data_IF_654842072870
#
_entry.id   IF_654842072870
#
_cell.length_a   1.000
_cell.length_b   1.000
_cell.length_c   1.000
_cell.angle_alpha   90.00
_cell.angle_beta   90.00
_cell.angle_gamma   90.00
#
_symmetry.space_group_name_H-M   'P 1'
#
loop_
_entity.id
_entity.type
_entity.pdbx_description
1 polymer ?
#
# COMPACT_ATOMS: atom_id res chain seq x y z
N UNK A 1 -0.31 -14.80 -17.33
CA UNK A 1 0.74 -15.47 -16.56
C UNK A 1 1.49 -16.21 -17.21
N UNK A 2 2.89 -15.89 -17.15
CA UNK A 2 3.93 -16.40 -17.72
C UNK A 2 4.90 -17.63 -16.62
N UNK A 3 4.81 -18.36 -17.49
CA UNK A 3 5.35 -19.51 -16.50
C UNK A 3 6.67 -20.31 -17.02
N UNK A 4 7.81 -20.05 -16.49
CA UNK A 4 8.99 -20.39 -16.63
C UNK A 4 9.65 -21.40 -14.91
N UNK A 5 10.42 -22.23 -16.02
CA UNK A 5 11.22 -23.36 -14.97
C UNK A 5 12.49 -22.64 -14.86
N UNK A 6 13.56 -22.22 -13.32
CA UNK A 6 14.40 -21.75 -13.45
C UNK A 6 15.01 -23.35 -12.39
N UNK A 7 16.60 -23.02 -12.32
CA UNK A 7 17.68 -23.74 -11.95
C UNK A 7 17.60 -22.61 -10.53
N UNK A 8 18.47 -23.16 -9.76
CA UNK A 8 19.83 -22.16 -8.86
C UNK A 8 20.80 -21.42 -10.00
N UNK A 9 20.69 -19.69 -9.61
CA UNK A 9 22.20 -19.36 -10.22
C UNK A 9 21.73 -18.87 -11.80
N UNK A 10 19.93 -19.15 -12.12
CA UNK A 10 19.61 -18.68 -12.93
C UNK A 10 18.73 -17.74 -12.47
N UNK A 11 18.58 -16.50 -13.80
CA UNK A 11 17.81 -15.31 -13.39
C UNK A 11 16.84 -14.74 -14.64
N UNK A 12 15.80 -13.92 -14.24
CA UNK A 12 14.99 -13.43 -15.02
C UNK A 12 14.94 -11.81 -15.28
N UNK A 13 14.79 -11.30 -16.40
CA UNK A 13 14.75 -10.11 -16.51
C UNK A 13 13.71 -9.27 -16.78
N UNK A 14 13.32 -8.13 -15.98
CA UNK A 14 11.76 -7.56 -16.17
C UNK A 14 12.43 -6.24 -16.71
N UNK A 15 11.58 -5.69 -17.88
CA UNK A 15 11.84 -4.33 -18.12
C UNK A 15 10.39 -3.74 -18.52
N UNK A 16 10.34 -2.90 -17.24
CA UNK A 16 9.56 -2.03 -17.31
C UNK A 16 9.38 -0.71 -17.73
N UNK A 17 8.26 -0.24 -18.72
CA UNK A 17 8.20 1.59 -19.30
C UNK A 17 8.38 2.59 -17.74
N UNK A 18 9.35 3.14 -17.93
CA UNK A 18 9.29 4.03 -16.83
C UNK A 18 10.77 3.65 -15.47
N UNK A 19 10.91 2.49 -15.35
CA UNK A 19 11.76 2.05 -14.55
C UNK A 19 13.06 2.34 -15.99
N UNK A 20 14.33 3.18 -15.37
CA UNK A 20 15.21 3.43 -16.34
C UNK A 20 16.15 2.13 -16.31
N UNK A 21 16.34 1.24 -14.88
CA UNK A 21 17.09 -0.14 -14.76
C UNK A 21 16.06 -0.97 -14.51
N UNK A 22 16.57 -2.26 -15.45
CA UNK A 22 15.91 -3.50 -15.37
C UNK A 22 15.82 -4.21 -13.81
N UNK A 23 14.61 -4.80 -13.38
CA UNK A 23 14.64 -5.88 -12.68
C UNK A 23 15.26 -6.87 -12.45
N UNK A 24 16.32 -7.36 -12.08
CA UNK A 24 16.48 -8.67 -11.85
C UNK A 24 16.47 -9.69 -10.98
N UNK A 25 15.36 -10.72 -11.20
CA UNK A 25 14.92 -11.74 -10.21
C UNK A 25 16.20 -13.59 -10.56
N UNK A 26 16.70 -13.17 -9.41
CA UNK A 26 17.59 -14.42 -9.39
C UNK A 26 16.86 -15.65 -8.51
N UNK A 27 17.64 -16.71 -8.73
CA UNK A 27 16.94 -17.55 -7.94
C UNK A 27 18.79 -18.25 -7.27
N UNK A 28 18.73 -17.94 -5.98
CA UNK A 28 19.76 -18.26 -5.24
C UNK A 28 20.02 -19.57 -4.21
N UNK A 29 18.92 -20.52 -4.57
CA UNK A 29 18.94 -21.74 -3.76
C UNK A 29 17.41 -22.51 -3.84
N UNK A 30 17.49 -23.77 -3.90
CA UNK A 30 16.20 -24.88 -3.33
C UNK A 30 16.73 -25.03 -2.70
N UNK A 31 15.56 -25.24 -1.61
CA UNK A 31 15.66 -26.21 -0.06
C UNK A 31 14.28 -26.24 -0.61
N UNK A 32 13.87 -27.95 -1.09
CA UNK A 32 13.13 -28.89 -0.80
C UNK A 32 12.06 -28.20 -1.25
N UNK A 33 11.11 -27.37 -0.62
CA UNK A 33 9.58 -26.80 -0.87
C UNK A 33 10.27 -25.01 -1.27
N UNK A 34 11.48 -25.13 -0.22
CA UNK A 34 10.78 -22.95 -0.46
C UNK A 34 12.21 -22.93 -1.55
N UNK A 35 12.15 -21.78 -1.91
CA UNK A 35 13.01 -20.85 -2.93
C UNK A 35 13.52 -19.76 -2.26
N UNK A 36 14.78 -19.70 -2.74
CA UNK A 36 15.17 -18.44 -2.25
C UNK A 36 15.93 -17.25 -3.68
N UNK A 37 14.66 -16.54 -3.54
CA UNK A 37 15.12 -15.65 -4.26
C UNK A 37 15.85 -13.95 -4.14
N UNK A 38 16.74 -13.89 -5.01
CA UNK A 38 17.08 -12.38 -4.69
C UNK A 38 16.47 -11.08 -5.59
N UNK A 39 15.76 -10.21 -5.55
CA UNK A 39 15.73 -9.29 -6.28
C UNK A 39 16.37 -7.97 -6.51
N UNK A 40 17.03 -7.96 -7.65
CA UNK A 40 18.06 -6.62 -8.03
C UNK A 40 16.49 -5.41 -8.62
N UNK A 41 16.17 -4.30 -7.79
CA UNK A 41 15.32 -3.60 -8.23
C UNK A 41 15.91 -1.78 -8.30
N UNK A 42 15.58 -0.96 -8.85
CA UNK A 42 15.85 0.25 -8.87
C UNK A 42 15.06 1.01 -8.25
N UNK A 43 15.55 2.14 -7.13
CA UNK A 43 14.73 2.24 -5.60
C UNK A 43 13.81 2.78 -6.30
N UNK A 44 13.29 3.50 -7.59
CA UNK A 44 11.72 3.78 -8.06
C UNK A 44 10.64 2.45 -7.89
N UNK A 45 11.33 1.10 -7.84
CA UNK A 45 10.16 0.19 -7.65
C UNK A 45 10.16 -0.24 -6.29
N UNK A 46 9.01 -0.44 -5.56
CA UNK A 46 8.81 -1.09 -4.76
C UNK A 46 8.34 -2.92 -4.70
N UNK A 47 9.56 -3.45 -3.93
CA UNK A 47 9.35 -4.71 -3.87
C UNK A 47 8.69 -5.31 -2.34
N UNK A 48 7.71 -6.09 -2.68
CA UNK A 48 6.73 -6.80 -1.41
C UNK A 48 6.77 -8.06 -1.51
N UNK A 49 6.68 -8.41 -0.10
CA UNK A 49 5.90 -10.00 -0.08
C UNK A 49 4.13 -9.85 -0.59
N UNK A 50 3.85 -10.54 -1.51
CA UNK A 50 2.25 -10.68 -1.94
C UNK A 50 1.53 -10.53 -0.67
N UNK A 51 1.59 -11.48 0.24
CA UNK A 51 0.86 -11.64 1.22
C UNK A 51 1.37 -10.13 2.13
N UNK A 52 1.60 -9.37 1.94
CA UNK A 52 1.29 -7.72 2.81
C UNK A 52 0.56 -7.08 1.97
N UNK A 53 0.99 -7.07 0.71
CA UNK A 53 0.05 -6.33 -0.17
C UNK A 53 -1.12 -6.55 0.33
N UNK A 54 -1.82 -7.65 0.40
CA UNK A 54 -3.11 -7.86 -0.03
C UNK A 54 -3.57 -7.22 1.16
N UNK A 55 -3.11 -7.59 3.04
CA UNK A 55 -3.62 -7.16 3.92
C UNK A 55 -3.85 -5.58 3.87
N UNK A 56 -3.11 -4.88 3.21
CA UNK A 56 -2.81 -3.63 2.98
C UNK A 56 -3.71 -2.99 1.99
N UNK A 57 -3.98 -3.54 1.25
CA UNK A 57 -4.92 -3.09 -0.17
C UNK A 57 -6.13 -3.10 0.97
N UNK A 58 -6.15 -4.66 1.50
CA UNK A 58 -7.99 -4.72 1.71
C UNK A 58 -8.31 -3.58 2.82
N UNK A 59 -7.22 -3.33 4.08
CA UNK A 59 -7.61 -2.27 5.11
C UNK A 59 -7.60 -0.85 4.81
N UNK A 60 -6.88 -0.51 3.09
CA UNK A 60 -6.95 0.57 2.58
C UNK A 60 -8.31 1.03 2.09
N UNK A 61 -9.32 0.06 1.34
CA UNK A 61 -10.54 -0.38 1.09
C UNK A 61 -11.33 -0.30 1.55
N UNK A 62 -11.33 -0.71 3.10
CA UNK A 62 -12.38 -0.58 3.69
C UNK A 62 -11.83 0.75 5.01
N UNK A 63 -10.70 1.40 4.89
CA UNK A 63 -10.94 2.91 5.23
C UNK A 63 -11.03 3.52 4.28
N UNK A 64 -11.08 3.45 3.02
CA UNK A 64 -11.93 4.15 1.39
C UNK A 64 -13.54 4.39 1.87
N UNK A 65 -14.26 3.35 2.35
CA UNK A 65 -15.41 3.08 2.68
C UNK A 65 -16.16 3.78 3.77
N UNK A 66 -15.31 3.63 5.32
CA UNK A 66 -15.65 4.13 6.43
C UNK A 66 -15.44 5.46 6.20
N UNK A 67 -14.54 6.50 4.92
CA UNK A 67 -14.43 7.96 4.48
C UNK A 67 -15.58 8.34 4.49
N UNK A 68 -16.27 7.06 2.86
CA UNK A 68 -17.48 7.66 2.50
C UNK A 68 -18.46 7.56 3.33
N UNK A 69 -18.92 6.90 4.56
CA UNK A 69 -19.84 6.64 5.39
C UNK A 69 -19.63 8.05 6.23
N UNK A 70 -18.22 8.10 6.51
CA UNK A 70 -18.55 9.66 7.56
C UNK A 70 -18.74 10.50 6.91
N UNK A 71 -18.56 10.95 5.73
CA UNK A 71 -19.25 12.11 4.40
C UNK A 71 -20.54 12.25 4.72
N UNK A 72 -21.45 11.07 5.29
CA UNK A 72 -22.97 10.82 5.50
C UNK A 72 -23.35 11.45 6.72
N UNK A 73 -22.05 12.38 7.80
CA UNK A 73 -22.54 13.33 8.55
C UNK A 73 -23.43 14.49 8.15
N UNK A 74 -24.42 14.66 8.46
CA UNK A 74 -25.34 15.96 7.83
C UNK A 74 -24.30 16.74 8.09
N UNK A 75 -23.96 17.64 7.02
CA UNK A 75 -23.40 19.10 7.48
C UNK A 75 -23.55 19.63 8.52
N UNK A 76 -24.96 19.65 8.81
CA UNK A 76 -25.89 20.90 10.17
C UNK A 76 -24.92 20.06 11.38
N UNK A 77 -24.76 18.46 11.80
CA UNK A 77 -24.19 18.41 12.76
C UNK A 77 -23.01 18.50 12.99
N UNK A 78 -22.25 18.67 12.15
CA UNK A 78 -20.99 19.20 12.63
C UNK A 78 -20.70 20.89 12.76
N UNK A 79 -21.53 21.67 11.85
CA UNK A 79 -21.86 22.77 11.91
C UNK A 79 -22.23 23.09 13.47
N UNK A 80 -23.42 22.23 14.53
CA UNK A 80 -23.57 22.72 15.64
C UNK A 80 -22.17 22.12 16.60
N UNK A 81 -21.50 21.06 16.82
CA UNK A 81 -20.74 20.68 17.62
C UNK A 81 -19.64 21.69 17.20
N UNK A 82 -19.48 22.35 16.42
CA UNK A 82 -18.29 23.53 16.17
C UNK A 82 -18.98 25.07 16.64
N UNK A 83 -20.45 25.26 16.40
CA UNK A 83 -21.00 26.26 16.59
C UNK A 83 -20.71 26.61 18.49
N UNK A 84 -21.09 25.63 19.20
CA UNK A 84 -21.53 25.40 20.55
C UNK A 84 -20.24 25.79 21.36
N UNK A 85 -18.87 25.68 20.36
CA UNK A 85 -17.94 26.04 20.91
C UNK A 85 -17.50 27.75 20.92
N UNK A 86 -17.81 28.57 20.04
CA UNK A 86 -17.52 30.02 19.89
C UNK A 86 -18.94 30.69 20.64
N UNK A 87 -19.73 30.16 21.63
CA UNK A 87 -20.42 30.71 22.39
C UNK A 87 -19.80 30.51 24.00
N UNK A 88 -19.59 29.45 24.21
CA UNK A 88 -18.89 29.33 25.64
C UNK A 88 -17.52 30.00 25.62
N UNK A 89 -16.89 30.42 24.53
CA UNK A 89 -15.40 31.10 24.13
C UNK A 89 -15.94 32.79 24.35
N UNK A 90 -17.33 33.00 24.00
CA UNK A 90 -17.40 34.98 24.20
C UNK A 90 -17.98 34.72 25.33
N UNK A 91 -18.78 33.95 26.10
CA UNK A 91 -19.24 34.15 27.62
C UNK A 91 -18.18 33.88 28.48
N UNK A 92 -17.14 33.17 28.35
CA UNK A 92 -16.08 33.27 29.46
C UNK A 92 -15.28 34.50 29.27
N UNK A 93 -15.45 35.37 28.17
CA UNK A 93 -14.54 36.59 28.30
C UNK A 93 -15.15 37.94 28.48
N UNK A 94 -15.89 37.98 28.78
CA UNK A 94 -16.86 39.21 29.35
C UNK A 94 -17.41 39.31 31.35
#
# INVERSE_FOLDING_TARGET
MLVLTRRPEESLVLTLPGAGEPIVVAVLGVDGDKVRLGIQAPRSVTVLRRELCEAVREQNLAAARRASDASALPAEALRRLLGERESERREAAG
#
